data_IF_467275001646
#
_entry.id   IF_467275001646
#
_cell.length_a   1.000
_cell.length_b   1.000
_cell.length_c   1.000
_cell.angle_alpha   90.00
_cell.angle_beta   90.00
_cell.angle_gamma   90.00
#
_symmetry.space_group_name_H-M   'P 1'
#
loop_
_entity.id
_entity.type
_entity.pdbx_description
1 polymer ?
#
# COMPACT_ATOMS: atom_id res chain seq x y z
N UNK A 1 -37.01 -25.48 -16.64
CA UNK A 1 -36.54 -24.06 -17.26
C UNK A 1 -34.84 -24.21 -17.35
N UNK A 2 -34.58 -24.36 -18.92
CA UNK A 2 -33.06 -24.23 -19.00
C UNK A 2 -32.03 -23.31 -18.71
N UNK A 3 -31.76 -23.11 -17.41
CA UNK A 3 -30.33 -22.37 -17.20
C UNK A 3 -29.74 -21.72 -18.68
N UNK A 4 -29.62 -20.66 -18.64
CA UNK A 4 -29.03 -19.98 -19.85
C UNK A 4 -27.62 -19.50 -19.55
N UNK A 5 -26.67 -19.95 -20.07
CA UNK A 5 -25.33 -19.27 -19.42
C UNK A 5 -25.12 -18.40 -20.56
N UNK A 6 -24.14 -17.32 -20.07
CA UNK A 6 -23.75 -15.84 -21.38
C UNK A 6 -22.43 -15.51 -20.63
N UNK A 7 -21.65 -14.61 -21.41
CA UNK A 7 -20.40 -14.36 -21.37
C UNK A 7 -20.23 -12.92 -22.13
N UNK A 8 -20.42 -12.11 -21.21
CA UNK A 8 -19.80 -10.69 -21.10
C UNK A 8 -18.72 -10.36 -21.36
N UNK A 9 -18.03 -9.47 -22.51
CA UNK A 9 -16.77 -8.80 -22.38
C UNK A 9 -16.81 -7.43 -22.03
N UNK A 10 -16.25 -6.87 -21.13
CA UNK A 10 -16.29 -5.58 -20.79
C UNK A 10 -15.01 -5.16 -20.25
N UNK A 11 -14.31 -3.56 -20.83
CA UNK A 11 -13.71 -2.84 -19.68
C UNK A 11 -14.84 -1.66 -18.93
N UNK A 12 -15.87 -1.74 -18.92
CA UNK A 12 -16.54 -0.80 -17.67
C UNK A 12 -16.58 -1.23 -16.34
N UNK A 13 -16.31 -0.49 -15.44
CA UNK A 13 -15.89 -0.19 -14.42
C UNK A 13 -17.36 -1.02 -13.50
N UNK A 14 -18.22 0.18 -13.88
CA UNK A 14 -19.53 -0.18 -13.08
C UNK A 14 -20.29 -1.49 -13.46
N UNK A 15 -20.01 -2.57 -14.62
CA UNK A 15 -20.08 -4.13 -14.86
C UNK A 15 -19.43 -5.07 -13.73
N UNK A 16 -18.14 -4.41 -13.72
CA UNK A 16 -17.26 -5.19 -12.66
C UNK A 16 -17.52 -4.85 -11.08
N UNK A 17 -18.34 -3.57 -10.79
CA UNK A 17 -18.63 -3.37 -9.83
C UNK A 17 -19.57 -3.91 -9.28
N UNK A 18 -20.95 -4.33 -10.32
CA UNK A 18 -22.08 -5.04 -9.78
C UNK A 18 -21.68 -6.36 -10.01
N UNK A 19 -20.63 -6.90 -10.12
CA UNK A 19 -20.50 -8.30 -10.57
C UNK A 19 -19.89 -9.24 -9.14
N UNK A 20 -20.38 -10.21 -9.03
CA UNK A 20 -19.31 -11.02 -7.91
C UNK A 20 -18.03 -11.40 -8.19
N UNK A 21 -17.32 -11.28 -7.18
CA UNK A 21 -15.77 -12.01 -7.46
C UNK A 21 -15.73 -13.13 -8.44
N UNK A 22 -16.38 -13.82 -7.71
CA UNK A 22 -16.70 -15.33 -8.65
C UNK A 22 -16.92 -15.75 -10.04
N UNK A 23 -17.80 -14.55 -10.37
CA UNK A 23 -17.90 -14.43 -11.75
C UNK A 23 -17.06 -13.86 -12.50
N UNK A 24 -16.26 -13.22 -12.13
CA UNK A 24 -15.31 -12.66 -12.87
C UNK A 24 -13.86 -13.66 -13.55
N UNK A 25 -13.92 -13.01 -14.82
CA UNK A 25 -12.54 -13.38 -15.34
C UNK A 25 -11.73 -12.45 -16.13
N UNK A 26 -10.58 -11.99 -15.70
CA UNK A 26 -9.81 -10.97 -16.29
C UNK A 26 -8.86 -11.42 -16.96
N UNK A 27 -8.84 -10.90 -17.82
CA UNK A 27 -7.77 -11.09 -18.91
C UNK A 27 -6.75 -10.05 -19.28
N UNK A 28 -5.43 -10.15 -18.75
CA UNK A 28 -4.55 -9.43 -18.39
C UNK A 28 -3.44 -10.03 -19.95
N UNK A 29 -2.46 -8.59 -20.43
CA UNK A 29 -1.17 -8.75 -21.47
C UNK A 29 -0.59 -8.45 -20.34
N UNK A 30 0.35 -9.93 -20.90
CA UNK A 30 1.60 -10.33 -20.29
C UNK A 30 2.98 -9.34 -20.83
N UNK A 31 2.76 -9.99 -22.38
CA UNK A 31 3.89 -9.56 -23.49
C UNK A 31 2.86 -8.91 -24.49
N UNK A 32 3.54 -8.79 -25.59
CA UNK A 32 2.99 -8.50 -27.05
C UNK A 32 2.51 -9.76 -27.50
N UNK A 33 0.98 -9.51 -27.63
CA UNK A 33 0.38 -10.85 -28.40
C UNK A 33 0.35 -11.61 -27.07
N UNK A 34 0.63 -11.79 -26.09
CA UNK A 34 0.46 -13.14 -25.22
C UNK A 34 -0.58 -12.01 -23.65
N UNK A 35 -1.62 -13.21 -23.63
CA UNK A 35 -2.71 -12.66 -22.63
C UNK A 35 -2.64 -14.07 -21.44
N UNK A 36 -2.94 -13.41 -20.48
CA UNK A 36 -3.08 -14.07 -19.38
C UNK A 36 -4.93 -14.19 -18.92
N UNK A 37 -5.31 -15.31 -18.90
CA UNK A 37 -6.97 -15.74 -18.40
C UNK A 37 -7.02 -15.63 -16.90
N UNK A 38 -6.48 -15.22 -16.06
CA UNK A 38 -7.43 -14.87 -14.02
C UNK A 38 -8.41 -15.43 -14.00
N UNK A 39 -8.60 -16.48 -13.32
CA UNK A 39 -9.80 -17.29 -13.18
C UNK A 39 -10.58 -16.64 -11.40
N UNK A 40 -11.05 -15.66 -11.24
CA UNK A 40 -11.05 -15.16 -9.97
C UNK A 40 -12.22 -16.43 -8.98
N UNK A 41 -12.89 -17.20 -9.82
CA UNK A 41 -13.36 -18.49 -9.24
C UNK A 41 -12.72 -19.55 -8.40
N UNK A 42 -11.23 -19.79 -9.52
CA UNK A 42 -10.10 -20.74 -9.19
C UNK A 42 -9.59 -19.84 -7.44
N UNK A 43 -9.39 -18.62 -7.71
CA UNK A 43 -8.59 -17.72 -6.83
C UNK A 43 -9.16 -17.98 -5.35
N UNK A 44 -11.14 -18.03 -5.45
CA UNK A 44 -11.46 -18.11 -4.21
C UNK A 44 -11.45 -19.48 -3.86
N UNK A 45 -11.45 -20.39 -4.48
CA UNK A 45 -11.75 -21.93 -4.39
C UNK A 45 -10.36 -22.49 -3.91
N UNK A 46 -9.43 -21.85 -4.87
CA UNK A 46 -8.16 -22.84 -4.15
C UNK A 46 -6.63 -21.91 -4.28
N UNK A 47 -7.02 -20.59 -3.60
CA UNK A 47 -6.10 -19.83 -2.58
C UNK A 47 -6.72 -19.21 -1.49
N UNK A 48 -8.02 -19.01 -1.15
CA UNK A 48 -8.24 -18.24 -0.02
C UNK A 48 -9.34 -19.30 0.81
N UNK A 49 -10.34 -20.01 0.12
CA UNK A 49 -10.48 -20.83 0.30
C UNK A 49 -9.81 -22.25 1.80
N UNK A 50 -8.92 -22.51 1.07
CA UNK A 50 -7.85 -23.55 1.86
C UNK A 50 -7.05 -23.08 2.88
N UNK A 51 -7.46 -21.45 2.79
CA UNK A 51 -6.17 -21.20 3.70
C UNK A 51 -6.99 -20.57 4.76
N UNK A 52 -6.40 -20.91 6.07
CA UNK A 52 -7.62 -20.71 7.32
C UNK A 52 -7.57 -19.25 7.65
N UNK A 53 -6.26 -18.86 7.66
CA UNK A 53 -6.47 -17.10 8.03
C UNK A 53 -6.48 -15.84 6.70
N UNK A 54 -7.01 -16.55 5.98
CA UNK A 54 -7.45 -15.94 4.51
C UNK A 54 -9.26 -15.73 4.07
N UNK A 55 -9.78 -16.60 5.06
CA UNK A 55 -11.33 -17.17 4.80
C UNK A 55 -12.34 -15.74 5.37
N UNK A 56 -11.74 -14.77 6.28
CA UNK A 56 -12.15 -13.86 6.41
C UNK A 56 -12.06 -12.95 5.59
N UNK A 57 -11.38 -13.12 4.57
CA UNK A 57 -11.15 -12.16 3.42
C UNK A 57 -12.31 -12.49 2.43
N UNK A 58 -13.13 -13.45 2.13
CA UNK A 58 -14.04 -14.06 1.43
C UNK A 58 -15.20 -12.53 1.93
N UNK A 59 -15.87 -12.64 2.90
CA UNK A 59 -16.63 -11.35 2.99
C UNK A 59 -15.78 -9.67 3.00
N UNK A 60 -14.95 -9.93 3.10
CA UNK A 60 -14.03 -8.60 2.83
C UNK A 60 -14.27 -8.20 1.24
N UNK A 61 -13.62 -9.50 0.67
CA UNK A 61 -13.80 -9.48 -1.14
C UNK A 61 -15.12 -8.67 -2.10
N UNK A 62 -15.80 -9.46 -1.04
CA UNK A 62 -17.47 -9.19 -1.42
C UNK A 62 -17.87 -8.26 -1.15
N UNK A 63 -17.95 -7.73 0.35
CA UNK A 63 -18.04 -6.26 0.64
C UNK A 63 -17.45 -4.99 0.40
N UNK A 64 -16.20 -5.20 0.79
CA UNK A 64 -15.55 -3.36 0.52
C UNK A 64 -14.75 -3.63 -0.74
N UNK A 65 -14.22 -4.91 -1.23
CA UNK A 65 -13.85 -5.05 -2.95
C UNK A 65 -14.62 -4.24 -4.10
N UNK A 66 -15.52 -4.08 -3.84
CA UNK A 66 -16.54 -4.08 -4.58
C UNK A 66 -15.95 -2.50 -5.22
N UNK A 67 -15.66 -1.39 -4.24
CA UNK A 67 -15.68 -0.22 -4.52
C UNK A 67 -14.49 0.20 -5.18
N UNK A 68 -13.28 -0.68 -4.95
CA UNK A 68 -11.99 -0.20 -5.39
C UNK A 68 -11.60 -1.34 -6.30
N UNK A 69 -12.15 -2.86 -6.45
CA UNK A 69 -12.04 -3.52 -7.35
C UNK A 69 -12.16 -3.40 -8.86
N UNK A 70 -12.82 -2.42 -9.42
CA UNK A 70 -12.62 -2.82 -11.00
C UNK A 70 -10.86 -1.57 -11.09
N UNK A 71 -10.56 -1.07 -10.46
CA UNK A 71 -9.63 0.35 -10.57
C UNK A 71 -8.21 -0.57 -10.39
N UNK A 72 -8.21 -1.85 -9.64
CA UNK A 72 -7.18 -2.82 -9.60
C UNK A 72 -7.09 -3.80 -10.89
N UNK A 73 -8.29 -4.11 -10.92
CA UNK A 73 -8.26 -5.20 -12.17
C UNK A 73 -7.66 -4.12 -13.45
N UNK A 74 -8.02 -3.46 -13.61
CA UNK A 74 -7.61 -2.97 -15.16
C UNK A 74 -6.47 -1.83 -15.07
N UNK A 75 -5.88 -1.78 -13.76
CA UNK A 75 -4.17 -0.54 -13.55
C UNK A 75 -3.63 -1.88 -14.32
N UNK A 76 -2.47 -1.28 -14.92
CA UNK A 76 -1.15 -1.50 -15.04
C UNK A 76 -0.28 -1.89 -13.99
N UNK A 77 -0.62 -0.69 -13.18
CA UNK A 77 0.07 -1.02 -11.72
C UNK A 77 -1.13 -0.60 -10.56
N UNK A 78 -0.65 -0.93 -9.21
CA UNK A 78 -1.39 -0.39 -8.17
C UNK A 78 -0.67 0.14 -7.09
N UNK A 79 -0.93 1.51 -6.47
CA UNK A 79 -0.38 2.24 -5.82
C UNK A 79 -1.34 2.05 -4.28
N UNK A 80 -1.46 1.34 -3.31
CA UNK A 80 -1.91 1.17 -2.25
C UNK A 80 -1.45 2.46 -1.11
N UNK A 81 -2.18 3.28 -0.39
CA UNK A 81 -1.45 4.57 0.38
C UNK A 81 -2.62 4.35 1.74
N UNK A 82 -2.13 5.22 2.59
CA UNK A 82 -3.51 4.86 3.82
C UNK A 82 -4.18 6.37 4.02
N UNK A 83 -3.32 7.41 3.42
CA UNK A 83 -4.28 8.76 3.48
C UNK A 83 -3.53 9.88 2.29
N UNK A 84 -4.68 10.75 2.77
CA UNK A 84 -4.30 11.97 1.24
C UNK A 84 -3.22 12.66 1.27
N UNK A 85 -2.16 12.42 2.44
CA UNK A 85 -0.80 13.03 3.22
C UNK A 85 -0.10 12.06 1.42
N UNK A 86 -0.37 10.75 1.82
CA UNK A 86 0.59 10.08 0.61
C UNK A 86 0.15 10.44 -0.59
N UNK A 87 -1.04 10.10 -0.97
CA UNK A 87 -1.54 10.27 -1.97
C UNK A 87 -1.38 11.73 -3.21
N UNK A 88 -1.55 13.02 -1.55
CA UNK A 88 -0.88 14.25 -2.93
C UNK A 88 0.60 14.20 -3.06
N UNK A 89 1.17 13.27 -1.89
CA UNK A 89 2.89 13.50 -2.32
C UNK A 89 3.00 12.53 -3.66
N UNK A 90 2.80 11.39 -3.69
CA UNK A 90 2.65 10.51 -4.98
C UNK A 90 2.41 11.21 -6.29
N UNK A 91 1.14 11.47 -6.19
CA UNK A 91 0.75 12.44 -7.22
C UNK A 91 1.70 13.35 -7.60
N UNK A 92 2.49 14.15 -6.79
CA UNK A 92 2.84 15.52 -6.66
C UNK A 92 4.47 14.85 -7.95
N UNK A 93 5.10 14.01 -7.05
CA UNK A 93 6.10 13.27 -7.10
C UNK A 93 6.01 12.83 -8.62
N UNK A 94 4.49 12.48 -9.38
CA UNK A 94 4.49 11.34 -10.45
C UNK A 94 5.01 12.63 -11.67
N UNK A 95 4.88 14.04 -11.62
CA UNK A 95 4.62 14.86 -12.33
C UNK A 95 6.64 15.42 -12.99
N UNK A 96 7.29 14.81 -12.02
CA UNK A 96 8.96 15.21 -12.30
C UNK A 96 8.84 14.60 -13.00
N UNK A 97 10.16 14.66 -13.64
CA UNK A 97 10.65 14.17 -15.28
C UNK A 97 11.16 12.90 -14.68
N UNK A 98 11.63 12.55 -13.66
CA UNK A 98 12.30 11.55 -13.21
C UNK A 98 10.90 10.62 -13.25
N UNK A 99 9.74 10.34 -13.65
CA UNK A 99 9.07 9.55 -13.61
C UNK A 99 7.78 9.76 -14.65
N UNK A 100 8.49 10.37 -15.35
CA UNK A 100 8.12 10.69 -17.00
C UNK A 100 7.63 9.09 -17.72
N UNK A 101 8.38 7.76 -17.79
CA UNK A 101 8.08 6.66 -18.06
C UNK A 101 6.72 5.96 -17.71
N UNK A 102 6.41 6.67 -16.20
CA UNK A 102 5.08 5.98 -15.61
C UNK A 102 4.05 6.94 -15.98
N UNK A 103 4.13 8.32 -16.56
CA UNK A 103 3.01 8.82 -16.75
C UNK A 103 1.70 8.39 -18.02
N UNK A 104 2.77 7.22 -18.86
CA UNK A 104 1.64 6.73 -19.99
C UNK A 104 1.28 5.19 -19.48
N UNK A 105 1.15 4.98 -17.88
CA UNK A 105 0.60 3.57 -17.34
C UNK A 105 -0.64 4.20 -17.16
N UNK A 106 -1.38 3.46 -16.94
CA UNK A 106 -2.85 3.44 -15.98
C UNK A 106 -2.21 2.80 -14.76
N UNK A 107 -1.92 3.80 -13.69
CA UNK A 107 -1.71 3.66 -12.55
C UNK A 107 -2.80 3.78 -11.25
N UNK A 108 -3.69 2.82 -10.74
CA UNK A 108 -4.71 2.87 -10.26
C UNK A 108 -3.94 3.10 -8.50
N UNK A 109 -4.62 4.76 -7.81
CA UNK A 109 -4.44 4.56 -6.27
C UNK A 109 -5.42 3.90 -5.63
N UNK A 110 -5.51 3.50 -4.85
CA UNK A 110 -6.24 2.94 -3.66
C UNK A 110 -6.17 3.24 -2.27
N UNK A 111 -7.10 3.91 -2.07
CA UNK A 111 -6.66 4.17 -0.37
C UNK A 111 -7.20 3.14 0.58
N UNK A 112 -6.06 2.61 1.43
CA UNK A 112 -6.71 1.46 2.26
C UNK A 112 -6.21 2.06 3.87
N UNK A 113 -7.46 2.09 4.36
CA UNK A 113 -6.63 2.60 5.71
C UNK A 113 -6.17 1.66 7.02
N UNK A 114 -4.55 2.07 7.23
CA UNK A 114 -4.09 1.75 8.12
C UNK A 114 -3.70 0.00 7.90
N UNK A 115 -3.99 -0.82 8.44
CA UNK A 115 -3.49 -2.13 8.54
C UNK A 115 -4.09 -3.28 7.43
N UNK A 116 -4.48 -2.59 6.85
CA UNK A 116 -5.56 -3.30 5.68
C UNK A 116 -5.02 -3.70 4.16
N UNK A 117 -3.66 -2.92 4.45
CA UNK A 117 -3.13 -3.14 3.18
C UNK A 117 -2.87 -4.78 2.62
N UNK A 118 -2.19 -5.31 3.84
CA UNK A 118 -2.15 -6.38 3.51
C UNK A 118 -3.35 -7.34 2.68
N UNK A 119 -4.45 -7.07 3.07
CA UNK A 119 -5.73 -8.14 2.90
C UNK A 119 -5.97 -7.73 1.12
N UNK A 120 -5.19 -6.59 0.77
CA UNK A 120 -5.10 -6.98 -0.79
C UNK A 120 -3.79 -7.86 -1.70
N UNK A 121 -3.00 -8.11 -0.65
CA UNK A 121 -1.79 -9.25 -0.90
C UNK A 121 -2.16 -10.38 -1.89
N UNK A 122 -2.90 -11.21 -1.79
CA UNK A 122 -3.21 -12.38 -2.21
C UNK A 122 -3.94 -11.89 -3.67
N UNK A 123 -4.91 -11.20 -4.02
CA UNK A 123 -5.23 -11.06 -5.07
C UNK A 123 -3.84 -10.04 -5.80
N UNK A 124 -3.04 -9.35 -5.66
CA UNK A 124 -2.32 -8.19 -6.49
C UNK A 124 -1.42 -9.05 -6.83
N UNK A 125 -1.10 -10.69 -5.61
CA UNK A 125 -0.24 -11.73 -6.32
C UNK A 125 -0.87 -12.74 -7.56
N UNK A 126 -2.01 -12.90 -7.13
CA UNK A 126 -2.53 -13.72 -8.22
C UNK A 126 -2.92 -13.12 -9.70
N UNK A 127 -3.50 -11.73 -9.44
CA UNK A 127 -2.99 -11.21 -10.63
C UNK A 127 -2.03 -11.09 -11.27
N UNK A 128 -0.95 -11.03 -10.52
CA UNK A 128 1.00 -10.78 -10.64
C UNK A 128 0.47 -9.16 -11.66
N UNK A 129 -0.05 -8.54 -10.28
CA UNK A 129 0.07 -6.99 -10.45
C UNK A 129 1.26 -6.43 -9.87
N UNK A 130 1.86 -5.73 -10.36
CA UNK A 130 2.74 -4.71 -9.63
C UNK A 130 2.08 -3.30 -9.20
N UNK A 131 2.79 -4.09 -7.88
CA UNK A 131 2.24 -2.91 -6.60
C UNK A 131 3.31 -2.49 -5.56
N UNK A 132 2.82 -1.18 -5.60
CA UNK A 132 3.22 -0.44 -4.00
C UNK A 132 2.75 -0.01 -3.00
N UNK A 133 3.23 -0.70 -2.00
CA UNK A 133 2.04 -0.02 -0.37
C UNK A 133 2.89 0.69 -0.03
N UNK A 134 2.53 2.02 0.53
CA UNK A 134 2.71 2.83 1.21
C UNK A 134 2.16 3.22 2.46
N UNK A 135 3.06 2.84 3.42
CA UNK A 135 2.34 2.86 4.67
C UNK A 135 3.46 3.28 6.16
N UNK A 136 2.74 3.36 6.88
CA UNK A 136 3.37 4.18 8.69
C UNK A 136 4.60 2.87 9.22
N UNK A 137 5.11 3.54 9.57
CA UNK A 137 5.67 2.48 10.11
C UNK A 137 5.06 1.97 11.57
N UNK A 138 4.50 2.82 12.51
CA UNK A 138 3.91 2.78 13.87
C UNK A 138 4.67 1.64 14.32
N UNK A 139 4.90 2.50 15.42
CA UNK A 139 5.43 2.04 16.82
C UNK A 139 4.94 2.77 18.07
N UNK A 140 5.23 2.04 19.00
CA UNK A 140 4.50 2.38 20.68
C UNK A 140 5.04 4.12 20.46
N UNK A 141 3.76 4.97 20.69
CA UNK A 141 3.75 6.17 20.91
C UNK A 141 4.56 6.68 21.95
N UNK A 142 5.20 5.91 23.39
CA UNK A 142 5.73 5.94 24.36
C UNK A 142 7.32 6.27 24.09
N UNK A 143 7.73 5.52 23.30
CA UNK A 143 8.99 5.84 22.45
C UNK A 143 9.68 7.16 22.95
N UNK A 144 10.87 7.91 23.69
CA UNK A 144 11.23 8.69 24.15
C UNK A 144 12.88 9.04 23.48
N UNK A 145 13.06 7.94 23.49
CA UNK A 145 14.83 7.60 22.88
C UNK A 145 14.76 7.52 21.63
N UNK A 146 15.67 7.32 21.00
CA UNK A 146 16.42 6.64 19.42
C UNK A 146 16.56 5.58 19.83
N UNK A 147 16.89 5.15 21.33
CA UNK A 147 17.00 3.90 21.83
C UNK A 147 15.81 2.86 22.00
N UNK A 148 14.51 3.53 22.43
CA UNK A 148 13.17 3.33 22.80
C UNK A 148 12.35 2.60 21.21
N UNK A 149 13.03 3.57 20.53
CA UNK A 149 12.38 3.48 19.36
C UNK A 149 12.86 2.24 18.60
N UNK A 150 14.22 2.12 18.32
CA UNK A 150 14.83 0.91 17.54
C UNK A 150 14.55 -0.69 18.32
N UNK A 151 14.50 0.00 19.97
CA UNK A 151 13.98 -1.52 20.52
C UNK A 151 12.16 -2.09 20.52
N UNK A 152 11.36 -0.75 19.88
CA UNK A 152 10.14 -0.91 20.03
C UNK A 152 9.79 -1.89 18.85
N UNK A 153 8.81 -2.54 18.64
CA UNK A 153 7.98 -3.46 17.74
C UNK A 153 7.05 -2.38 17.03
N UNK A 154 6.83 -2.94 15.89
CA UNK A 154 6.10 -2.04 14.67
C UNK A 154 4.70 -2.75 15.13
N UNK A 155 3.56 -1.54 15.39
CA UNK A 155 2.25 -1.78 15.36
C UNK A 155 1.47 -2.06 13.88
N UNK A 156 2.34 -2.13 12.70
CA UNK A 156 1.55 -1.42 11.71
C UNK A 156 1.74 -3.70 11.08
N UNK A 157 -0.07 -4.10 11.10
CA UNK A 157 -0.09 -5.72 10.60
C UNK A 157 0.50 -5.81 9.18
N UNK A 158 0.53 -4.52 8.22
CA UNK A 158 1.10 -4.83 6.73
C UNK A 158 2.57 -4.93 6.79
N UNK A 159 3.48 -4.02 7.17
CA UNK A 159 4.89 -4.59 7.92
C UNK A 159 4.91 -6.03 8.21
N UNK A 160 4.47 -6.25 9.63
CA UNK A 160 4.70 -7.55 10.36
C UNK A 160 4.46 -8.49 9.40
N UNK A 161 3.14 -8.65 8.37
CA UNK A 161 2.66 -9.72 7.72
C UNK A 161 4.02 -9.81 6.53
N UNK A 162 4.43 -8.64 6.22
CA UNK A 162 5.39 -8.51 5.26
C UNK A 162 7.11 -9.18 5.78
N UNK A 163 7.31 -9.26 7.36
CA UNK A 163 8.32 -9.18 7.61
C UNK A 163 8.49 -10.72 7.94
N UNK A 164 7.19 -11.19 8.65
CA UNK A 164 6.65 -12.91 8.54
C UNK A 164 7.44 -13.71 7.33
N UNK A 165 6.58 -13.01 6.24
CA UNK A 165 7.18 -13.73 5.12
C UNK A 165 9.15 -13.86 4.64
N UNK A 166 9.35 -13.10 4.51
CA UNK A 166 10.39 -12.40 4.19
C UNK A 166 11.53 -12.61 4.85
N UNK A 167 11.51 -12.37 6.45
CA UNK A 167 12.36 -12.42 7.57
C UNK A 167 12.29 -13.72 8.40
N UNK A 168 10.72 -14.03 8.19
CA UNK A 168 10.49 -14.93 9.02
C UNK A 168 10.25 -14.91 10.73
N UNK A 169 10.08 -13.20 11.06
CA UNK A 169 10.27 -12.97 12.16
C UNK A 169 8.40 -12.40 12.27
N UNK A 170 7.79 -12.54 13.19
CA UNK A 170 6.26 -11.99 13.24
C UNK A 170 6.35 -10.80 13.90
N UNK A 171 6.91 -10.30 14.61
CA UNK A 171 7.38 -9.27 15.36
C UNK A 171 8.59 -8.65 15.02
N UNK A 172 8.75 -7.75 14.15
CA UNK A 172 10.23 -7.13 14.03
C UNK A 172 10.14 -5.92 14.96
N UNK A 173 11.19 -5.87 15.56
CA UNK A 173 11.91 -4.64 16.33
C UNK A 173 12.00 -3.75 15.21
N UNK A 174 11.85 -2.24 15.20
CA UNK A 174 12.34 -1.65 14.46
C UNK A 174 13.74 -1.43 13.91
N UNK A 175 14.48 -2.06 14.91
CA UNK A 175 16.24 -1.92 14.47
C UNK A 175 16.21 -3.23 13.05
N UNK A 176 14.93 -4.17 13.17
CA UNK A 176 15.24 -5.16 12.35
C UNK A 176 14.71 -4.60 10.76
N UNK A 177 13.39 -3.68 11.37
CA UNK A 177 12.78 -3.38 9.99
C UNK A 177 13.95 -1.94 9.36
N UNK A 178 14.43 -1.39 9.95
CA UNK A 178 15.48 -0.20 9.44
C UNK A 178 16.93 -1.13 8.67
N UNK A 179 17.52 -2.19 9.45
CA UNK A 179 18.21 -3.37 8.87
C UNK A 179 18.06 -3.75 7.53
N UNK A 180 16.68 -4.09 7.48
CA UNK A 180 15.78 -4.64 6.15
C UNK A 180 15.79 -3.92 4.82
N UNK A 181 15.29 -2.73 5.95
CA UNK A 181 15.10 -1.64 4.75
C UNK A 181 16.34 -1.04 3.73
N UNK A 182 17.68 -1.41 4.52
CA UNK A 182 19.11 -0.45 4.36
C UNK A 182 19.90 -1.66 3.60
N UNK A 183 19.28 -3.06 3.99
CA UNK A 183 20.27 -4.15 2.84
C UNK A 183 19.96 -4.68 1.61
N UNK A 184 18.52 -3.65 1.67
CA UNK A 184 17.84 -4.04 0.76
C UNK A 184 17.53 -2.56 -0.58
N UNK A 185 17.58 -2.77 -1.85
CA UNK A 185 17.26 -1.73 -2.76
C UNK A 185 16.20 -1.30 -2.51
N UNK A 186 14.76 -1.99 -2.57
CA UNK A 186 13.49 -2.54 -2.03
C UNK A 186 12.82 -3.60 -1.46
N UNK A 187 12.23 -3.33 -0.54
CA UNK A 187 11.85 -4.20 0.27
C UNK A 187 10.49 -4.32 -0.28
N UNK A 188 10.87 -5.39 -0.47
CA UNK A 188 9.56 -6.06 -1.93
C UNK A 188 9.75 -8.17 -1.67
N UNK A 189 8.20 -8.51 -1.95
CA UNK A 189 7.42 -10.07 -2.14
C UNK A 189 7.13 -10.41 -3.61
N UNK A 190 7.39 -11.14 -4.37
CA UNK A 190 6.97 -10.92 -5.43
C UNK A 190 6.69 -9.58 -6.75
N UNK A 191 6.02 -9.24 -6.98
CA UNK A 191 5.15 -7.95 -7.94
C UNK A 191 4.69 -7.15 -6.60
N UNK A 192 5.07 -6.86 -5.20
CA UNK A 192 4.14 -6.04 -4.40
C UNK A 192 6.05 -5.54 -3.48
N UNK A 193 5.90 -4.17 -3.75
CA UNK A 193 7.23 -3.49 -3.17
C UNK A 193 6.37 -2.80 -1.63
N UNK A 194 6.87 -2.51 -0.77
CA UNK A 194 6.94 -2.00 0.26
C UNK A 194 7.45 -0.73 0.52
N UNK A 195 6.99 0.59 1.28
CA UNK A 195 7.82 1.64 1.49
C UNK A 195 7.07 1.98 2.74
N UNK A 196 7.53 2.18 4.18
CA UNK A 196 7.65 2.48 5.30
C UNK A 196 9.00 3.94 5.69
N UNK A 197 8.74 4.75 6.94
CA UNK A 197 10.11 5.23 6.79
C UNK A 197 11.25 4.03 7.82
N UNK A 198 12.27 4.87 7.42
CA UNK A 198 13.40 4.50 7.45
C UNK A 198 14.04 5.08 8.79
N UNK A 199 15.54 4.85 9.08
CA UNK A 199 16.42 5.47 9.92
C UNK A 199 16.80 6.73 9.55
N UNK A 200 16.89 7.08 8.02
CA UNK A 200 17.07 8.57 7.43
C UNK A 200 15.61 9.02 7.58
N UNK A 201 14.94 8.81 8.24
CA UNK A 201 13.37 9.78 8.13
C UNK A 201 13.53 10.10 9.56
N UNK A 202 14.44 9.99 10.35
CA UNK A 202 14.36 10.45 11.89
C UNK A 202 14.09 10.76 13.11
N UNK A 203 13.75 9.04 12.74
CA UNK A 203 13.06 8.45 13.98
C UNK A 203 11.47 8.77 13.55
N UNK A 204 10.71 9.11 12.61
CA UNK A 204 9.57 9.74 12.05
C UNK A 204 8.66 7.99 12.52
N UNK A 205 7.58 7.82 13.08
CA UNK A 205 6.62 7.36 13.08
C UNK A 205 5.59 6.93 12.10
N UNK A 206 5.06 8.15 11.70
CA UNK A 206 4.44 8.28 10.13
C UNK A 206 5.11 9.60 9.47
N UNK A 207 4.62 9.41 7.99
CA UNK A 207 5.31 10.05 6.99
C UNK A 207 4.51 11.93 7.32
N UNK A 208 4.36 11.87 7.97
CA UNK A 208 3.65 13.78 8.14
C UNK A 208 4.69 14.24 9.59
N UNK A 209 5.57 12.94 10.16
CA UNK A 209 6.41 13.31 11.26
C UNK A 209 8.04 13.22 10.70
N UNK A 210 7.93 12.45 9.68
CA UNK A 210 8.93 12.19 8.90
C UNK A 210 8.79 13.63 7.95
N UNK A 211 8.50 14.20 7.56
CA UNK A 211 8.40 15.43 6.66
C UNK A 211 8.56 16.87 7.44
N UNK A 212 8.18 16.89 8.72
CA UNK A 212 8.08 17.53 9.71
C UNK A 212 9.52 17.79 10.01
N UNK A 213 9.96 16.64 10.90
CA UNK A 213 11.42 16.55 11.03
C UNK A 213 12.49 16.97 10.20
N UNK A 214 11.66 16.53 9.00
CA UNK A 214 12.96 16.79 7.29
C UNK A 214 13.27 18.49 7.35
N UNK A 215 12.29 18.46 7.84
CA UNK A 215 11.75 20.39 7.07
C UNK A 215 12.41 21.18 8.32
N UNK A 216 12.81 20.71 9.57
CA UNK A 216 13.35 21.23 10.50
C UNK A 216 14.60 21.04 10.87
N UNK A 217 15.10 20.32 10.05
CA UNK A 217 16.39 19.19 10.48
C UNK A 217 16.27 18.70 11.97
N UNK A 218 15.34 18.29 12.12
CA UNK A 218 15.76 17.78 13.55
C UNK A 218 14.81 16.21 13.53
N UNK A 219 15.48 15.57 15.02
CA UNK A 219 15.00 14.35 15.40
C UNK A 219 12.97 14.33 15.15
N UNK A 220 12.04 13.69 14.85
CA UNK A 220 10.90 13.27 15.43
C UNK A 220 11.01 13.19 16.79
N UNK A 221 11.65 12.92 17.45
CA UNK A 221 11.77 12.64 19.01
C UNK A 221 12.07 13.59 19.78
N UNK A 222 12.55 14.88 19.38
CA UNK A 222 13.16 16.15 19.85
C UNK A 222 10.96 16.97 20.33
N UNK A 223 11.04 17.14 21.42
CA UNK A 223 10.57 18.14 22.20
C UNK A 223 9.31 18.93 21.53
N UNK A 224 10.49 20.01 20.96
CA UNK A 224 9.86 21.07 19.92
C UNK A 224 8.68 20.58 18.66
N UNK A 225 9.84 19.71 18.69
CA UNK A 225 8.95 18.70 16.61
C UNK A 225 7.67 18.44 17.40
N UNK A 226 7.74 17.66 18.33
CA UNK A 226 6.31 16.69 19.25
C UNK A 226 5.19 17.99 19.31
N UNK A 227 5.63 19.15 19.82
CA UNK A 227 5.03 19.76 20.81
C UNK A 227 4.73 21.25 19.58
N UNK A 228 5.08 21.06 18.35
CA UNK A 228 4.42 21.81 17.09
C UNK A 228 3.58 21.09 16.22
N UNK A 229 3.94 19.87 16.23
CA UNK A 229 3.17 18.73 15.50
C UNK A 229 1.17 18.45 16.06
N UNK A 230 1.91 18.61 17.61
CA UNK A 230 0.96 18.58 18.32
C UNK A 230 -0.27 19.46 18.13
N UNK A 231 0.78 21.09 18.03
CA UNK A 231 0.15 22.16 18.29
C UNK A 231 -0.75 22.83 16.54
N UNK A 232 -0.29 21.85 15.65
CA UNK A 232 -0.64 22.57 14.38
C UNK A 232 -2.11 21.75 14.23
N UNK A 233 -3.29 22.58 13.71
CA UNK A 233 -4.68 22.28 13.52
C UNK A 233 -4.18 21.47 12.34
N UNK A 234 -5.29 20.14 11.91
CA UNK A 234 -5.47 19.45 10.67
C UNK A 234 -4.98 20.34 9.19
N UNK A 235 -5.79 21.28 8.95
CA UNK A 235 -5.03 21.90 7.78
C UNK A 235 -3.89 22.66 7.58
N UNK A 236 -3.34 22.74 8.63
CA UNK A 236 -1.79 22.95 9.09
C UNK A 236 -1.11 22.31 8.50
N UNK A 237 -1.43 20.80 9.00
CA UNK A 237 -0.75 19.48 8.87
C UNK A 237 -0.67 19.42 7.66
N UNK A 238 -1.26 19.59 6.89
CA UNK A 238 -1.75 19.21 5.21
C UNK A 238 -1.08 20.31 3.97
N UNK A 239 -0.30 21.59 4.74
CA UNK A 239 -0.26 22.43 3.83
C UNK A 239 1.84 22.13 4.39
N UNK A 240 1.76 21.33 4.89
CA UNK A 240 3.19 20.51 5.26
C UNK A 240 3.63 19.67 4.22
N UNK A 241 2.80 19.11 3.37
CA UNK A 241 2.65 18.34 2.79
C UNK A 241 2.45 18.61 1.14
N UNK A 242 1.97 19.85 0.82
CA UNK A 242 1.71 20.35 -0.12
C UNK A 242 3.01 20.57 -0.59
N UNK A 243 3.91 20.88 -1.64
CA UNK A 243 5.12 20.77 -1.57
C UNK A 243 5.02 22.57 -2.31
N UNK A 244 5.65 23.45 -1.66
CA UNK A 244 5.61 24.77 -1.81
C UNK A 244 5.69 24.83 -3.85
N UNK A 245 4.86 25.97 -4.46
CA UNK A 245 5.82 25.60 -5.83
C UNK A 245 6.84 26.01 -5.82
N UNK A 246 8.00 25.22 -6.36
CA UNK A 246 9.75 25.93 -6.48
C UNK A 246 9.06 26.70 -7.73
N UNK A 247 8.95 28.11 -7.34
CA UNK A 247 9.57 29.18 -8.50
C UNK A 247 10.27 29.02 -9.07
N UNK A 248 10.12 28.59 -10.42
CA UNK A 248 10.85 28.27 -11.83
C UNK A 248 12.00 29.16 -11.88
#
# INVERSE_FOLDING_TARGET
ESAMQGFVTTHSHEVVRNSRISQLRVLRQVKPFECCLYDLHRFIDEVIKPNQELKDLIEFYDGFYAINFPDIIFADKVILYEGDTERMLIKNALLSERFEALRNQYISFVQVGGAYAINYKPILDYLNIKSLIITDLDFYADAETESDVVQSLSTNATINAFAKEALKESEPSVQVLYSWKDNMKHVAIKNICLAFQGINDHYARTLEEAMLAKRYNMSALDTKTREEWTSLRKNDKLKFVIPQKVDS
#
